data_IF_790381593990
#
_entry.id   IF_790381593990
#
_cell.length_a   1.000
_cell.length_b   1.000
_cell.length_c   1.000
_cell.angle_alpha   90.00
_cell.angle_beta   90.00
_cell.angle_gamma   90.00
#
_symmetry.space_group_name_H-M   'P 1'
#
loop_
_entity.id
_entity.type
_entity.pdbx_description
1 polymer ?
#
# COMPACT_ATOMS: atom_id res chain seq x y z
N UNK A 1 0.70 -2.33 -17.45
CA UNK A 1 -0.26 -3.18 -16.00
C UNK A 1 -1.19 -2.00 -15.49
N UNK A 2 -1.90 -2.26 -15.54
CA UNK A 2 -3.17 -1.19 -14.85
C UNK A 2 -3.65 -1.42 -13.59
N UNK A 3 -3.48 -2.70 -13.19
CA UNK A 3 -3.42 -2.94 -11.40
C UNK A 3 -3.35 -2.07 -10.44
N UNK A 4 -2.12 -0.89 -10.86
CA UNK A 4 -2.09 0.08 -9.95
C UNK A 4 -3.51 1.24 -9.88
N UNK A 5 -4.09 0.96 -10.67
CA UNK A 5 -5.43 1.48 -11.02
C UNK A 5 -6.48 1.04 -10.38
N UNK A 6 -7.01 -0.22 -10.67
CA UNK A 6 -7.73 -1.21 -10.11
C UNK A 6 -7.91 -1.15 -9.14
N UNK A 7 -6.74 -1.51 -8.20
CA UNK A 7 -6.36 -2.10 -7.24
C UNK A 7 -6.32 -1.08 -6.54
N UNK A 8 -5.72 0.06 -6.61
CA UNK A 8 -5.13 1.34 -5.91
C UNK A 8 -6.59 2.23 -5.75
N UNK A 9 -7.63 2.27 -6.86
CA UNK A 9 -9.24 2.77 -6.66
C UNK A 9 -9.62 2.41 -5.57
N UNK A 10 -9.50 0.98 -5.70
CA UNK A 10 -10.60 -0.28 -5.17
C UNK A 10 -10.56 0.46 -3.72
N UNK A 11 -8.94 -0.10 -3.08
CA UNK A 11 -8.55 0.12 -1.93
C UNK A 11 -8.73 2.01 -1.21
N UNK A 12 -8.22 3.18 -2.39
CA UNK A 12 -9.00 4.29 -1.85
C UNK A 12 -9.87 4.65 -1.94
N UNK A 13 -10.82 3.95 -2.61
CA UNK A 13 -12.59 4.67 -2.68
C UNK A 13 -13.27 3.40 -1.42
N UNK A 14 -12.93 2.18 -1.10
CA UNK A 14 -13.55 1.77 0.14
C UNK A 14 -13.33 2.44 1.31
N UNK A 15 -12.01 2.46 1.55
CA UNK A 15 -12.07 4.21 2.80
C UNK A 15 -12.59 5.10 2.59
N UNK A 16 -12.82 6.00 1.75
CA UNK A 16 -13.18 7.29 1.24
C UNK A 16 -14.91 7.03 1.31
N UNK A 17 -15.44 6.10 0.74
CA UNK A 17 -16.92 5.90 0.78
C UNK A 17 -17.32 5.52 2.02
N UNK A 18 -16.84 4.51 2.46
CA UNK A 18 -16.54 4.03 3.98
C UNK A 18 -16.77 5.34 5.00
N UNK A 19 -16.30 6.35 5.18
CA UNK A 19 -16.42 7.24 5.73
C UNK A 19 -17.60 8.30 5.42
N UNK A 20 -17.18 8.68 3.94
CA UNK A 20 -18.72 9.52 3.55
C UNK A 20 -19.83 8.91 4.11
N UNK A 21 -20.07 7.53 3.86
CA UNK A 21 -21.44 6.92 4.64
C UNK A 21 -21.65 6.93 6.01
N UNK A 22 -20.79 7.58 6.19
CA UNK A 22 -20.76 7.59 8.57
C UNK A 22 -20.91 6.45 9.21
N UNK A 23 -19.97 5.54 7.98
CA UNK A 23 -19.71 4.01 8.41
C UNK A 23 -18.29 4.16 9.54
N UNK A 24 -17.49 4.45 9.39
CA UNK A 24 -16.19 4.94 9.61
C UNK A 24 -15.72 6.23 10.76
N UNK A 25 -15.07 6.21 11.42
CA UNK A 25 -14.13 7.46 11.97
C UNK A 25 -12.92 7.68 12.02
N UNK A 26 -12.89 8.82 12.73
CA UNK A 26 -11.43 9.49 11.79
C UNK A 26 -10.26 8.46 12.47
N UNK A 27 -10.51 7.77 13.49
CA UNK A 27 -9.50 6.76 14.34
C UNK A 27 -9.16 5.35 12.84
N UNK A 28 -10.28 4.59 12.88
CA UNK A 28 -10.38 3.72 11.53
C UNK A 28 -9.78 3.91 10.13
N UNK A 29 -10.54 5.26 9.87
CA UNK A 29 -10.10 5.88 9.06
C UNK A 29 -8.45 6.24 8.59
N UNK A 30 -7.54 6.99 9.72
CA UNK A 30 -6.05 6.93 9.61
C UNK A 30 -5.51 5.43 10.26
N UNK A 31 -6.71 4.72 10.55
CA UNK A 31 -5.57 3.22 10.83
C UNK A 31 -5.69 2.53 9.09
N UNK A 32 -6.93 2.37 8.54
CA UNK A 32 -6.59 1.85 7.20
C UNK A 32 -5.65 2.72 6.29
N UNK A 33 -5.83 4.36 6.37
CA UNK A 33 -4.91 4.82 5.30
C UNK A 33 -3.37 4.53 5.59
N UNK A 34 -2.85 4.76 7.00
CA UNK A 34 -1.71 4.39 7.23
C UNK A 34 -1.17 2.85 7.22
N UNK A 35 -1.59 1.94 7.52
CA UNK A 35 -1.93 0.27 6.91
C UNK A 35 -1.24 0.73 5.41
N UNK A 36 -2.15 1.04 4.90
CA UNK A 36 -1.51 0.94 3.37
C UNK A 36 -0.12 2.27 3.58
N UNK A 37 0.14 2.85 3.87
CA UNK A 37 1.43 3.84 3.89
C UNK A 37 2.42 3.06 4.79
N UNK A 38 2.26 2.06 5.34
CA UNK A 38 3.11 1.21 5.74
C UNK A 38 3.65 -0.07 4.77
N UNK A 39 2.05 -0.61 4.25
CA UNK A 39 2.43 -1.13 2.85
C UNK A 39 4.09 -0.30 1.97
N UNK A 40 3.31 0.53 1.47
CA UNK A 40 3.90 1.29 0.62
C UNK A 40 5.60 1.61 0.96
N UNK A 41 5.70 1.67 2.66
CA UNK A 41 7.16 2.62 2.71
C UNK A 41 7.95 1.82 2.98
N UNK A 42 7.51 0.43 3.60
CA UNK A 42 8.18 -0.69 4.80
C UNK A 42 8.38 -1.94 3.32
N UNK A 43 7.77 -1.60 2.24
CA UNK A 43 8.01 -2.87 1.31
C UNK A 43 9.34 -2.93 0.65
N UNK A 44 10.44 -3.78 0.81
CA UNK A 44 11.74 -4.12 0.01
C UNK A 44 12.04 -3.95 -1.68
N UNK A 45 10.36 -3.84 -1.85
CA UNK A 45 10.35 -3.72 -3.47
C UNK A 45 9.54 -2.81 -3.87
N UNK A 46 9.44 -1.79 -3.07
CA UNK A 46 9.14 -0.40 -3.42
C UNK A 46 9.63 0.60 -4.20
N UNK A 47 10.84 0.34 -4.92
CA UNK A 47 11.72 1.24 -5.95
C UNK A 47 11.87 0.28 -7.13
N UNK A 48 11.10 -0.72 -7.39
CA UNK A 48 10.81 -1.46 -8.76
C UNK A 48 9.65 -0.60 -8.85
N UNK A 49 9.94 -0.79 -10.72
CA UNK A 49 9.38 0.07 -11.58
C UNK A 49 7.62 -1.14 -11.79
N UNK A 50 6.44 -0.62 -12.09
CA UNK A 50 5.58 -1.09 -12.45
C UNK A 50 5.54 -2.60 -13.25
N UNK A 51 6.63 -2.58 -14.07
CA UNK A 51 6.71 -3.72 -15.06
C UNK A 51 7.79 -4.59 -15.04
N UNK A 52 8.84 -4.44 -13.81
CA UNK A 52 9.44 -5.26 -12.80
C UNK A 52 8.61 -5.62 -12.13
N UNK A 53 7.36 -4.99 -10.69
CA UNK A 53 6.37 -6.04 -10.04
C UNK A 53 6.06 -7.18 -10.74
N UNK A 54 5.61 -6.35 -12.35
CA UNK A 54 4.68 -7.14 -12.77
C UNK A 54 4.86 -8.85 -12.90
N UNK A 55 6.47 -8.89 -13.14
CA UNK A 55 7.39 -10.07 -13.38
C UNK A 55 7.29 -11.11 -11.82
N UNK A 56 6.96 -10.70 -10.75
CA UNK A 56 7.15 -11.04 -9.84
C UNK A 56 5.61 -11.06 -9.27
N UNK A 57 4.95 -10.51 -9.38
CA UNK A 57 3.23 -10.37 -9.27
C UNK A 57 2.88 -12.03 -8.75
N UNK A 58 2.72 -13.01 -9.21
CA UNK A 58 2.86 -14.45 -8.98
C UNK A 58 3.35 -15.20 -8.20
N UNK A 59 4.50 -14.45 -7.75
CA UNK A 59 6.01 -15.23 -7.04
C UNK A 59 6.04 -14.75 -6.01
N UNK A 60 5.77 -13.67 -5.74
CA UNK A 60 5.78 -12.77 -4.42
C UNK A 60 5.05 -11.88 -3.90
N UNK A 61 4.31 -12.51 -2.58
CA UNK A 61 3.55 -11.83 -1.92
C UNK A 61 3.37 -10.27 -1.57
N UNK A 62 4.74 -9.76 -1.91
CA UNK A 62 5.22 -8.36 -1.23
C UNK A 62 4.85 -7.41 -2.55
N UNK A 63 5.14 -8.45 -3.65
CA UNK A 63 5.21 -7.93 -5.43
C UNK A 63 3.24 -7.40 -5.67
N UNK A 64 2.99 -8.34 -4.77
CA UNK A 64 1.36 -8.33 -5.38
C UNK A 64 0.63 -7.51 -4.63
N UNK A 65 1.34 -7.16 -3.19
CA UNK A 65 0.07 -6.35 -2.50
C UNK A 65 0.66 -5.06 -2.84
N UNK A 66 2.20 -4.60 -2.79
CA UNK A 66 2.77 -3.43 -3.28
C UNK A 66 1.52 -2.26 -4.53
N UNK A 67 0.81 -3.27 -5.28
CA UNK A 67 0.14 -2.18 -6.67
C UNK A 67 -0.55 -1.50 -5.33
N UNK A 68 -1.73 -2.43 -4.57
CA UNK A 68 -2.33 -1.77 -3.99
C UNK A 68 -2.34 -0.38 -3.36
N UNK A 69 -1.22 -0.50 -2.29
CA UNK A 69 -0.78 0.79 -1.79
C UNK A 69 0.01 1.76 -2.49
N UNK A 70 0.75 1.24 -3.40
CA UNK A 70 1.03 2.36 -4.56
C UNK A 70 0.21 2.63 -5.34
N UNK A 71 -0.92 2.56 -5.66
CA UNK A 71 -1.96 3.30 -6.42
C UNK A 71 -2.91 4.35 -5.76
N UNK A 72 -2.74 3.73 -4.30
CA UNK A 72 -4.05 4.98 -3.28
C UNK A 72 -3.20 6.05 -2.89
N UNK A 73 -1.29 5.54 -3.06
CA UNK A 73 -0.55 6.22 -3.02
C UNK A 73 -0.60 7.67 -3.58
N UNK A 74 -0.58 6.93 -5.53
CA UNK A 74 -0.77 8.35 -6.45
C UNK A 74 -1.98 8.63 -6.45
N UNK A 75 -2.90 7.96 -6.40
CA UNK A 75 -4.66 8.64 -6.42
C UNK A 75 -4.98 9.82 -5.25
N UNK A 76 -4.19 9.46 -4.27
CA UNK A 76 -4.08 10.45 -2.78
C UNK A 76 -3.24 12.14 -3.14
N UNK A 77 -2.35 11.62 -4.02
CA UNK A 77 -1.61 12.60 -4.66
C UNK A 77 -2.41 13.85 -5.60
N UNK A 78 -2.97 12.84 -6.66
CA UNK A 78 -3.30 13.38 -7.91
C UNK A 78 -4.47 14.26 -7.31
N UNK A 79 -5.59 13.35 -5.99
CA UNK A 79 -6.83 14.29 -5.42
C UNK A 79 -5.68 15.30 -4.72
N UNK A 80 -5.07 15.51 -3.79
CA UNK A 80 -4.53 16.37 -2.62
C UNK A 80 -4.15 17.50 -3.87
N UNK A 81 -3.52 17.46 -5.58
CA UNK A 81 -3.30 18.90 -6.29
C UNK A 81 -4.15 19.09 -7.00
N UNK A 82 -5.07 18.58 -7.47
CA UNK A 82 -6.40 18.72 -8.17
C UNK A 82 -6.83 20.06 -7.06
N UNK A 83 -7.32 19.22 -5.71
CA UNK A 83 -8.22 20.35 -4.89
C UNK A 83 -7.66 21.64 -4.29
N UNK A 84 -6.20 21.32 -4.53
CA UNK A 84 -5.63 22.70 -4.55
C UNK A 84 -5.26 23.35 -5.57
N UNK A 85 -5.40 22.93 -7.19
CA UNK A 85 -5.65 24.06 -7.77
C UNK A 85 -6.58 24.17 -8.37
N UNK A 86 -7.83 23.98 -8.17
CA UNK A 86 -9.29 24.19 -8.10
C UNK A 86 -9.77 24.77 -7.05
N UNK A 87 -8.99 25.15 -6.40
CA UNK A 87 -9.90 25.88 -4.46
C UNK A 87 -10.97 24.73 -3.83
N UNK A 88 -10.52 23.41 -3.92
CA UNK A 88 -11.73 22.42 -3.80
C UNK A 88 -12.88 22.39 -4.48
N UNK A 89 -13.02 22.95 -5.88
CA UNK A 89 -14.06 22.60 -7.16
C UNK A 89 -13.99 21.79 -7.53
N UNK A 90 -12.72 20.99 -7.83
CA UNK A 90 -12.54 20.16 -8.54
C UNK A 90 -11.36 18.64 -7.38
N UNK A 91 -11.97 17.25 -7.70
CA UNK A 91 -11.14 16.76 -6.68
C UNK A 91 -11.40 15.08 -7.91
N UNK A 92 -10.77 14.23 -7.07
CA UNK A 92 -10.52 12.74 -8.09
C UNK A 92 -11.42 12.34 -8.26
N UNK A 93 -12.49 12.31 -7.36
CA UNK A 93 -13.67 11.66 -8.01
C UNK A 93 -14.87 12.27 -9.31
N UNK A 94 -14.51 13.62 -9.61
CA UNK A 94 -14.40 14.15 -11.13
C UNK A 94 -13.56 13.41 -11.81
N UNK A 95 -12.75 12.97 -12.14
CA UNK A 95 -11.64 12.28 -12.87
C UNK A 95 -12.27 11.00 -12.81
N UNK A 96 -12.10 10.36 -11.60
CA UNK A 96 -12.74 8.94 -11.82
C UNK A 96 -14.32 8.48 -12.58
N UNK A 97 -14.98 9.63 -12.06
CA UNK A 97 -16.56 9.65 -12.82
C UNK A 97 -16.40 9.97 -14.01
N UNK A 98 -15.54 10.57 -14.50
CA UNK A 98 -15.85 11.02 -16.35
C UNK A 98 -15.10 9.89 -16.81
N UNK A 99 -14.08 9.04 -16.41
CA UNK A 99 -13.44 7.90 -16.93
C UNK A 99 -13.88 6.51 -16.84
N UNK A 100 -15.31 6.76 -15.80
CA UNK A 100 -16.66 5.62 -16.14
C UNK A 100 -17.71 5.98 -16.48
N UNK A 101 -17.80 7.29 -17.19
CA UNK A 101 -18.94 7.93 -18.06
C UNK A 101 -18.68 7.28 -20.00
N UNK A 102 -16.85 7.38 -19.84
CA UNK A 102 -16.52 6.92 -21.14
C UNK A 102 -16.40 5.69 -21.23
N UNK A 103 -16.30 4.77 -19.82
CA UNK A 103 -16.44 3.22 -20.11
C UNK A 103 -18.00 2.76 -20.08
N UNK A 104 -18.86 3.64 -19.77
CA UNK A 104 -20.44 3.54 -19.98
C UNK A 104 -20.87 3.58 -21.67
N UNK A 105 -20.19 4.63 -21.79
CA UNK A 105 -20.30 4.81 -23.82
C UNK A 105 -19.82 4.05 -24.37
N UNK A 106 -19.10 3.12 -24.05
CA UNK A 106 -18.01 2.88 -25.17
C UNK A 106 -16.77 3.04 -25.49
N UNK A 107 -16.42 4.30 -24.92
CA UNK A 107 -15.47 4.90 -25.20
C UNK A 107 -14.20 4.50 -25.02
N UNK A 108 -13.03 4.61 -25.53
CA UNK A 108 -11.59 4.34 -24.51
C UNK A 108 -11.24 5.00 -23.29
N UNK A 109 -11.10 3.97 -22.82
CA UNK A 109 -10.61 4.33 -20.70
C UNK A 109 -9.52 3.77 -20.18
N UNK A 110 -8.50 3.33 -21.06
CA UNK A 110 -7.07 3.34 -20.65
C UNK A 110 -6.06 3.98 -19.66
N UNK A 111 -4.62 3.80 -19.80
CA UNK A 111 -4.04 4.96 -19.08
C UNK A 111 -3.70 6.16 -19.48
N UNK A 112 -3.76 6.24 -21.40
CA UNK A 112 -4.03 7.10 -22.13
C UNK A 112 -5.26 8.50 -21.62
N UNK A 113 -6.03 8.00 -21.31
CA UNK A 113 -7.48 8.26 -21.06
C UNK A 113 -7.51 9.12 -19.71
N UNK A 114 -7.10 8.18 -19.00
CA UNK A 114 -6.88 8.72 -17.38
C UNK A 114 -5.66 10.06 -17.35
N UNK A 115 -4.67 9.95 -18.15
CA UNK A 115 -4.01 10.92 -18.40
C UNK A 115 -4.32 12.52 -18.95
N UNK A 116 -4.66 12.09 -19.61
CA UNK A 116 -5.65 12.77 -20.70
C UNK A 116 -6.85 13.57 -19.90
N UNK A 117 -7.47 12.98 -18.71
CA UNK A 117 -8.09 13.76 -17.92
C UNK A 117 -7.52 14.01 -16.94
N UNK A 118 -6.57 13.60 -16.09
CA UNK A 118 -5.39 14.63 -15.17
C UNK A 118 -4.63 15.16 -15.50
N UNK A 119 -4.53 15.31 -16.79
CA UNK A 119 -4.11 16.68 -17.73
C UNK A 119 -4.57 17.86 -18.08
N UNK A 120 -5.89 17.50 -18.12
CA UNK A 120 -6.87 18.85 -18.13
C UNK A 120 -6.76 19.79 -16.71
N UNK A 121 -6.92 18.91 -15.82
CA UNK A 121 -6.54 19.43 -14.17
C UNK A 121 -5.59 19.95 -13.85
N UNK A 122 -4.31 19.05 -13.91
CA UNK A 122 -3.08 19.31 -13.31
C UNK A 122 -2.10 20.27 -14.16
N UNK A 123 -2.51 20.15 -15.55
CA UNK A 123 -1.11 20.59 -16.76
C UNK A 123 -0.31 19.30 -17.44
N UNK A 124 0.87 20.01 -17.72
CA UNK A 124 2.23 18.87 -18.50
C UNK A 124 2.64 18.12 -17.57
N UNK A 125 2.57 18.51 -16.24
CA UNK A 125 2.99 17.90 -14.96
C UNK A 125 2.82 16.23 -14.54
N UNK A 126 1.51 16.27 -14.99
CA UNK A 126 0.70 15.04 -14.67
C UNK A 126 1.43 13.68 -15.46
N UNK A 127 2.03 14.43 -16.42
CA UNK A 127 2.97 12.80 -17.35
C UNK A 127 3.94 12.52 -16.29
N UNK A 128 4.60 13.22 -15.79
CA UNK A 128 6.38 12.86 -15.22
C UNK A 128 5.81 12.64 -13.46
N UNK A 129 4.34 13.13 -12.87
CA UNK A 129 4.37 12.17 -11.86
C UNK A 129 3.51 10.95 -11.80
N UNK A 130 2.89 10.77 -12.82
CA UNK A 130 2.44 9.24 -13.16
C UNK A 130 3.56 8.30 -13.49
N UNK A 131 4.36 9.06 -14.80
CA UNK A 131 6.06 8.19 -15.13
C UNK A 131 6.73 7.89 -13.87
N UNK A 132 6.87 8.64 -12.96
CA UNK A 132 7.59 9.02 -11.22
C UNK A 132 7.25 7.80 -10.68
N UNK A 133 5.65 7.35 -10.61
CA UNK A 133 4.85 6.68 -10.10
C UNK A 133 5.10 5.10 -10.70
N UNK A 134 4.69 5.28 -11.70
CA UNK A 134 5.43 3.78 -12.18
C UNK A 134 7.10 3.38 -12.25
N UNK A 135 7.71 4.16 -12.78
CA UNK A 135 9.08 3.54 -12.29
C UNK A 135 9.21 3.74 -10.91
N UNK A 136 8.49 3.53 -10.07
CA UNK A 136 8.76 3.08 -8.33
C UNK A 136 9.48 4.41 -7.70
N UNK A 137 9.73 5.77 -8.42
CA UNK A 137 10.02 6.71 -7.55
C UNK A 137 9.20 6.88 -6.43
N UNK A 138 9.41 7.29 -5.47
CA UNK A 138 8.88 7.64 -4.06
C UNK A 138 7.83 8.82 -3.76
N UNK A 139 6.69 8.08 -3.61
CA UNK A 139 5.35 9.25 -3.47
C UNK A 139 5.14 9.80 -2.47
N UNK A 140 4.79 11.20 -2.43
CA UNK A 140 4.58 11.51 -0.72
C UNK A 140 3.43 12.16 -1.03
N UNK A 141 1.71 11.83 -1.16
CA UNK A 141 1.04 13.00 -0.93
C UNK A 141 0.31 13.89 0.17
N UNK A 142 1.41 14.95 -0.05
CA UNK A 142 1.02 16.16 0.51
C UNK A 142 -0.22 16.73 0.93
N UNK A 143 -1.06 17.07 1.72
CA UNK A 143 -2.06 17.42 2.22
C UNK A 143 -3.10 17.09 1.57
N UNK A 144 -2.97 15.95 0.89
CA UNK A 144 -4.07 14.34 0.52
C UNK A 144 -5.09 14.19 2.00
N UNK A 145 -5.99 14.09 1.77
CA UNK A 145 -8.07 13.98 2.01
C UNK A 145 -8.10 15.29 2.52
N UNK A 146 -8.36 15.37 3.95
CA UNK A 146 -8.98 16.38 4.89
C UNK A 146 -7.61 17.59 5.58
N UNK A 147 -8.36 18.52 5.73
CA UNK A 147 -7.52 19.42 6.48
C UNK A 147 -6.91 19.54 7.65
N UNK A 148 -7.91 18.39 8.50
CA UNK A 148 -7.88 18.18 9.84
C UNK A 148 -6.77 16.85 9.69
N UNK A 149 -6.47 16.37 8.93
CA UNK A 149 -5.02 15.57 8.66
C UNK A 149 -3.66 16.09 8.35
N UNK A 150 -2.36 15.91 8.34
CA UNK A 150 -1.58 16.53 8.35
C UNK A 150 -0.75 15.22 7.99
N UNK A 151 0.33 14.70 6.71
CA UNK A 151 1.58 13.91 6.72
C UNK A 151 2.96 14.29 7.21
N UNK A 152 3.06 13.65 8.28
CA UNK A 152 4.33 13.58 9.02
C UNK A 152 5.07 12.44 8.68
N UNK A 153 6.63 12.99 8.94
CA UNK A 153 6.94 11.81 8.83
C UNK A 153 7.60 10.88 10.05
N UNK A 154 7.82 9.92 9.83
CA UNK A 154 8.26 8.97 10.83
C UNK A 154 9.00 7.66 10.56
N UNK A 155 9.50 6.69 11.09
CA UNK A 155 10.57 5.98 11.30
C UNK A 155 9.87 4.39 11.41
N UNK A 156 9.88 3.99 10.56
CA UNK A 156 9.24 2.12 10.63
C UNK A 156 10.29 1.51 10.28
N UNK A 157 10.32 0.05 10.21
CA UNK A 157 11.18 -1.19 10.12
C UNK A 157 10.63 -1.67 9.03
N UNK A 158 11.32 -2.05 7.69
CA UNK A 158 11.13 -2.97 6.42
C UNK A 158 10.65 -3.94 6.87
N UNK A 159 8.75 -4.45 6.14
CA UNK A 159 8.77 -5.96 6.36
C UNK A 159 9.78 -7.12 5.62
N UNK A 160 10.00 -7.47 6.59
CA UNK A 160 11.40 -8.71 6.37
C UNK A 160 11.24 -10.14 7.05
N UNK A 161 10.56 -11.05 6.38
CA UNK A 161 10.32 -12.42 7.21
C UNK A 161 11.84 -12.73 7.68
N UNK A 162 13.28 -12.57 7.07
CA UNK A 162 14.50 -12.80 7.91
C UNK A 162 14.44 -14.49 6.98
N UNK A 163 13.77 -14.74 5.70
CA UNK A 163 13.83 -16.12 4.72
C UNK A 163 13.68 -15.70 3.46
N UNK A 164 13.32 -16.62 2.55
CA UNK A 164 12.29 -16.20 0.90
C UNK A 164 11.30 -16.20 1.26
N UNK A 165 10.94 -14.92 1.15
CA UNK A 165 9.68 -14.51 0.97
C UNK A 165 8.55 -14.90 0.08
N UNK A 166 9.39 -15.76 -1.22
CA UNK A 166 8.74 -16.29 -2.36
C UNK A 166 7.72 -17.82 -1.98
N UNK A 167 8.41 -18.53 -1.22
CA UNK A 167 8.01 -19.67 -0.30
C UNK A 167 6.44 -19.32 0.24
N UNK A 168 5.99 -18.46 0.21
CA UNK A 168 4.79 -18.12 0.64
C UNK A 168 3.52 -18.30 -0.42
N UNK A 169 4.20 -18.04 -1.95
CA UNK A 169 2.77 -17.89 -3.15
C UNK A 169 2.99 -19.45 -3.63
N UNK A 170 4.21 -20.79 -3.11
CA UNK A 170 4.08 -22.02 -3.05
C UNK A 170 2.59 -22.83 -2.38
N UNK A 171 2.21 -23.84 -3.00
CA UNK A 171 1.14 -24.69 -2.50
C UNK A 171 1.43 -24.85 -1.39
N UNK A 172 2.65 -25.24 -1.06
CA UNK A 172 3.31 -26.24 0.04
C UNK A 172 4.21 -25.15 0.40
N UNK A 173 3.95 -24.01 1.67
CA UNK A 173 4.64 -23.24 2.24
C UNK A 173 5.67 -24.31 3.11
N UNK A 174 7.43 -23.71 2.73
CA UNK A 174 8.45 -24.39 3.06
C UNK A 174 9.58 -23.29 2.89
N UNK A 175 9.55 -22.99 4.74
CA UNK A 175 11.14 -22.59 4.86
C UNK A 175 12.18 -22.05 4.27
N UNK A 176 13.03 -21.27 3.50
CA UNK A 176 13.85 -21.75 2.53
C UNK A 176 14.76 -20.33 2.66
N UNK A 177 16.37 -20.18 2.72
CA UNK A 177 17.02 -19.46 3.35
C UNK A 177 17.07 -18.89 4.43
N UNK A 178 16.86 -19.52 5.47
CA UNK A 178 16.90 -18.57 6.60
C UNK A 178 18.13 -17.77 6.79
N UNK A 179 18.14 -16.40 6.92
CA UNK A 179 19.24 -15.27 7.16
C UNK A 179 20.06 -15.54 8.47
N UNK A 180 21.25 -15.98 8.54
CA UNK A 180 21.70 -16.04 10.14
C UNK A 180 21.69 -14.32 10.34
N UNK A 181 21.29 -14.43 12.09
CA UNK A 181 20.60 -13.21 12.60
C UNK A 181 19.78 -12.90 12.53
N UNK A 182 18.97 -13.45 11.35
CA UNK A 182 17.73 -12.58 11.34
C UNK A 182 16.06 -12.62 12.54
N UNK A 183 15.65 -12.15 12.58
CA UNK A 183 14.53 -12.29 13.52
C UNK A 183 14.21 -13.60 13.36
N UNK A 184 13.91 -14.27 12.41
CA UNK A 184 13.34 -15.78 12.03
C UNK A 184 14.31 -16.45 12.83
N UNK A 185 15.94 -16.17 12.29
CA UNK A 185 16.53 -16.44 12.95
C UNK A 185 16.88 -17.17 14.10
N UNK A 186 16.77 -16.31 15.07
CA UNK A 186 16.72 -16.06 16.65
C UNK A 186 15.29 -16.60 17.13
N UNK A 187 14.41 -16.69 16.21
CA UNK A 187 13.59 -17.48 16.87
C UNK A 187 13.01 -19.03 16.48
N UNK A 188 14.23 -19.59 16.14
CA UNK A 188 14.61 -20.59 15.71
C UNK A 188 13.78 -21.19 14.38
N UNK A 189 13.43 -20.53 13.58
CA UNK A 189 12.98 -21.25 12.15
C UNK A 189 14.34 -21.50 11.41
N UNK A 190 14.17 -22.73 10.44
CA UNK A 190 14.98 -23.08 9.94
C UNK A 190 14.67 -23.95 8.67
N UNK A 191 15.97 -24.02 7.78
CA UNK A 191 15.27 -24.35 6.54
C UNK A 191 14.74 -25.61 6.37
N UNK A 192 13.79 -25.82 5.57
CA UNK A 192 12.78 -26.99 5.71
C UNK A 192 11.59 -27.10 6.66
N UNK A 193 11.93 -26.56 7.07
CA UNK A 193 10.19 -26.01 8.69
C UNK A 193 9.20 -26.30 6.71
N UNK A 194 8.03 -27.36 7.38
CA UNK A 194 7.18 -26.56 6.44
C UNK A 194 6.03 -26.36 7.33
N UNK A 195 5.85 -25.29 6.73
CA UNK A 195 4.54 -24.51 7.58
C UNK A 195 3.03 -24.90 7.15
N UNK A 196 2.62 -25.32 8.47
CA UNK A 196 1.12 -25.70 8.80
C UNK A 196 0.02 -24.95 8.38
N UNK A 197 0.46 -23.77 9.44
CA UNK A 197 -0.21 -22.52 9.85
C UNK A 197 0.60 -21.28 10.07
N UNK A 198 -0.08 -20.05 9.49
CA UNK A 198 0.54 -18.73 9.77
C UNK A 198 0.18 -17.75 9.64
N UNK A 199 0.48 -16.40 10.71
CA UNK A 199 -0.18 -15.07 10.20
C UNK A 199 -0.22 -15.06 8.94
N UNK A 200 -1.26 -14.31 8.82
CA UNK A 200 -1.14 -13.68 6.85
C UNK A 200 -0.21 -13.06 6.49
N UNK A 201 0.32 -12.58 5.69
CA UNK A 201 1.33 -11.80 5.12
C UNK A 201 0.88 -10.51 5.13
N UNK A 202 -0.68 -10.66 4.06
CA UNK A 202 -1.13 -9.51 3.77
C UNK A 202 -1.45 -8.51 5.42
N UNK A 203 -1.63 -8.94 6.35
CA UNK A 203 -1.62 -8.14 7.73
C UNK A 203 -0.38 -8.16 8.11
N UNK A 204 0.52 -8.83 7.76
CA UNK A 204 1.97 -8.19 8.41
C UNK A 204 2.72 -7.26 7.43
N UNK A 205 2.05 -7.14 6.28
CA UNK A 205 2.38 -5.99 5.60
C UNK A 205 1.58 -4.86 6.15
N UNK A 206 0.77 -4.54 6.73
CA UNK A 206 0.51 -3.53 7.13
C UNK A 206 0.32 -2.86 8.57
N UNK A 207 0.55 -3.87 9.29
CA UNK A 207 0.56 -3.71 10.90
C UNK A 207 2.08 -4.07 10.94
N UNK A 208 2.90 -3.35 11.21
CA UNK A 208 4.34 -2.99 12.24
C UNK A 208 4.35 -3.10 12.74
N UNK A 209 3.73 -3.66 13.88
CA UNK A 209 3.74 -4.20 15.40
C UNK A 209 3.31 -5.73 15.11
N UNK A 210 2.48 -6.41 14.17
CA UNK A 210 2.31 -7.66 14.26
C UNK A 210 3.14 -8.84 13.92
N UNK A 211 2.95 -9.60 14.92
CA UNK A 211 4.11 -11.11 14.94
C UNK A 211 3.72 -11.86 14.20
N UNK A 212 4.26 -12.47 13.12
CA UNK A 212 4.62 -13.68 12.62
C UNK A 212 4.76 -14.72 13.45
N UNK A 213 3.35 -15.69 13.52
CA UNK A 213 3.15 -17.02 13.91
C UNK A 213 3.42 -17.89 13.32
N UNK A 214 3.84 -18.78 13.26
CA UNK A 214 4.39 -20.06 12.15
C UNK A 214 3.97 -21.30 13.42
N UNK A 215 3.33 -22.18 12.80
CA UNK A 215 3.06 -23.70 13.29
C UNK A 215 3.98 -24.18 12.02
N UNK A 216 4.97 -24.86 12.16
CA UNK A 216 5.94 -25.51 11.47
C UNK A 216 5.88 -27.46 12.06
N UNK A 217 6.33 -27.71 11.34
CA UNK A 217 6.81 -28.85 11.24
C UNK A 217 7.79 -29.43 10.79
N UNK A 218 8.29 -30.20 11.71
CA UNK A 218 10.07 -30.65 11.48
C UNK A 218 10.11 -31.80 12.22
N UNK A 219 10.86 -32.43 11.90
CA UNK A 219 11.16 -33.68 11.54
C UNK A 219 9.98 -34.66 12.54
N UNK A 220 8.81 -34.64 11.96
CA UNK A 220 7.44 -35.46 12.72
C UNK A 220 7.01 -34.53 13.84
N UNK A 221 7.36 -33.24 14.70
CA UNK A 221 7.13 -32.40 15.57
C UNK A 221 6.77 -31.15 14.80
N UNK A 222 5.29 -30.67 15.46
CA UNK A 222 4.89 -29.94 15.47
C UNK A 222 5.66 -28.58 16.19
N UNK A 223 5.99 -27.56 15.73
CA UNK A 223 6.48 -26.29 16.58
C UNK A 223 5.87 -25.16 16.24
N UNK A 224 5.46 -24.29 17.33
CA UNK A 224 4.92 -23.03 17.12
C UNK A 224 6.43 -21.86 17.30
N UNK A 225 6.64 -20.87 16.29
CA UNK A 225 7.56 -20.31 16.05
C UNK A 225 7.37 -18.86 15.58
N UNK A 226 7.42 -17.70 17.05
CA UNK A 226 6.75 -16.69 16.82
C UNK A 226 7.74 -15.23 16.41
N UNK A 227 8.00 -14.73 15.94
CA UNK A 227 8.12 -13.23 16.18
C UNK A 227 8.17 -12.25 15.19
N UNK A 228 8.30 -11.16 15.30
CA UNK A 228 7.97 -9.48 14.83
C UNK A 228 9.04 -9.71 13.08
N UNK A 229 8.13 -9.58 12.16
CA UNK A 229 8.83 -9.43 10.89
C UNK A 229 9.39 -8.42 10.36
N UNK A 230 10.15 -8.37 10.80
CA UNK A 230 11.38 -6.29 10.50
C UNK A 230 12.36 -6.81 10.53
N UNK A 231 12.56 -5.70 9.44
CA UNK A 231 14.34 -5.43 9.28
C UNK A 231 14.50 -4.44 9.68
N UNK A 232 15.49 -3.40 8.83
CA UNK A 232 16.40 -2.45 8.77
C UNK A 232 15.22 -1.08 8.83
N UNK A 233 15.35 -0.02 9.85
CA UNK A 233 14.93 0.84 9.76
C UNK A 233 14.74 2.11 8.36
N UNK A 234 13.75 2.26 8.44
CA UNK A 234 13.75 3.21 7.14
C UNK A 234 12.79 4.72 7.54
N UNK A 235 13.02 5.80 6.54
CA UNK A 235 11.97 6.93 6.70
C UNK A 235 10.58 6.46 5.83
N UNK A 236 9.85 6.53 6.39
CA UNK A 236 8.37 6.75 6.53
C UNK A 236 7.64 8.12 6.95
N UNK A 237 6.29 7.47 6.36
CA UNK A 237 5.52 8.97 6.54
C UNK A 237 4.05 8.32 6.52
N UNK A 238 2.70 9.21 7.91
CA UNK A 238 1.82 8.84 8.22
C UNK A 238 1.10 10.16 8.05
N UNK A 239 -0.45 9.62 8.21
CA UNK A 239 -1.40 10.91 8.14
C UNK A 239 -1.86 10.55 9.53
N UNK A 240 -1.46 11.75 10.29
CA UNK A 240 -1.86 12.06 11.59
C UNK A 240 -3.26 13.14 12.07
N UNK A 241 -3.94 13.35 13.10
CA UNK A 241 -4.81 13.83 13.27
C UNK A 241 -4.17 15.11 13.72
N UNK A 242 -4.71 16.40 13.03
CA UNK A 242 -3.83 17.38 13.36
C UNK A 242 -4.53 17.61 14.77
N UNK A 243 -4.10 18.14 15.79
CA UNK A 243 -4.79 18.21 17.58
C UNK A 243 -5.51 19.68 17.36
N UNK A 244 -4.81 20.63 16.53
CA UNK A 244 -5.44 22.47 16.46
C UNK A 244 -6.48 22.60 15.37
N UNK A 245 -6.66 21.17 14.96
CA UNK A 245 -8.15 21.82 13.56
C UNK A 245 -9.15 21.14 14.07
N UNK A 246 -10.58 21.66 14.48
CA UNK A 246 -12.02 21.03 14.70
C UNK A 246 -12.40 20.29 14.30
N UNK A 247 -12.59 19.34 14.68
CA UNK A 247 -13.82 18.26 14.06
C UNK A 247 -14.61 18.76 12.61
N UNK A 248 -15.06 19.79 12.80
CA UNK A 248 -16.16 20.44 12.12
C UNK A 248 -15.60 20.77 10.56
N UNK A 249 -14.31 20.90 10.12
CA UNK A 249 -13.38 20.95 9.15
C UNK A 249 -12.88 19.94 8.37
N UNK A 250 -13.18 18.45 9.53
CA UNK A 250 -12.75 16.92 8.80
C UNK A 250 -13.45 16.45 7.78
N UNK A 251 -14.17 17.69 6.89
CA UNK A 251 -15.06 17.12 6.04
C UNK A 251 -14.46 16.29 4.69
N UNK A 252 -15.22 15.36 4.04
CA UNK A 252 -14.90 14.82 3.00
C UNK A 252 -15.29 14.59 1.69
#
# INVERSE_FOLDING_TARGET
MTTWFDEGSAELYSILLSRRAGITHDTLLLSDLNDNATVYYTNPLRTLSNAQLAQRFWKDPRAQRLPYARGLMYLARVDAQVRAKSDGKRRLDDIVLALVDRQRKGLSHGISDWLDLVRKELGPQAKADLDAMVEGKQLNPYNAFAPCFRFEAFKQRLFYLGFDGTSWSDTQKIVRGVVAGSAAARAGSQDGDVVVDSTELWDLQGDDAKDMVMKVRRHNRELTIRYLPRGATVDSYHWVRATNVPDSVCEF
#
